data_IF_158672227726
#
_entry.id   IF_158672227726
#
_cell.length_a   1.000
_cell.length_b   1.000
_cell.length_c   1.000
_cell.angle_alpha   90.00
_cell.angle_beta   90.00
_cell.angle_gamma   90.00
#
_symmetry.space_group_name_H-M   'P 1'
#
loop_
_entity.id
_entity.type
_entity.pdbx_description
1 polymer ?
#
# COMPACT_ATOMS: atom_id res chain seq x y z
N UNK A 1 9.22 3.02 -3.49
CA UNK A 1 8.59 3.62 -2.48
C UNK A 1 7.53 4.45 -3.32
N UNK A 2 6.31 3.68 -3.39
CA UNK A 2 5.31 3.92 -4.66
C UNK A 2 4.13 4.98 -3.83
N UNK A 3 3.65 5.86 -4.70
CA UNK A 3 3.17 7.31 -4.34
C UNK A 3 2.01 7.69 -5.08
N UNK A 4 0.94 8.30 -4.84
CA UNK A 4 -0.12 8.53 -5.70
C UNK A 4 -1.17 9.85 -4.71
N UNK A 5 -2.00 10.95 -5.83
CA UNK A 5 -2.11 11.89 -5.38
C UNK A 5 -3.64 11.67 -5.49
N UNK A 6 -4.86 11.63 -4.77
CA UNK A 6 -6.27 12.25 -4.79
C UNK A 6 -6.52 13.02 -4.10
N UNK A 7 -7.45 13.71 -4.39
CA UNK A 7 -8.16 15.10 -4.36
C UNK A 7 -7.04 16.16 -3.81
N UNK A 8 -5.51 15.96 -4.27
CA UNK A 8 -4.55 17.28 -4.07
C UNK A 8 -3.70 17.00 -2.44
N UNK A 9 -4.21 15.30 -2.39
CA UNK A 9 -3.78 14.35 -0.85
C UNK A 9 -2.68 13.63 -1.63
N UNK A 10 -1.51 13.82 -0.92
CA UNK A 10 -0.36 12.91 -1.83
C UNK A 10 -0.19 11.43 -0.66
N UNK A 11 -0.84 10.30 -1.73
CA UNK A 11 -0.59 9.22 -0.50
C UNK A 11 0.77 8.32 -0.82
N UNK A 12 1.03 7.71 -0.10
CA UNK A 12 2.05 7.03 0.49
C UNK A 12 2.24 5.86 0.81
N UNK A 13 2.13 4.96 0.14
CA UNK A 13 2.36 2.77 0.00
C UNK A 13 3.08 2.49 1.62
N UNK A 14 2.27 1.90 2.36
CA UNK A 14 2.98 2.13 3.73
C UNK A 14 2.51 0.21 4.01
N UNK A 15 3.73 -0.15 4.56
CA UNK A 15 3.63 -1.63 5.04
C UNK A 15 3.03 -1.65 6.72
N UNK A 16 2.23 -1.65 6.90
CA UNK A 16 2.02 -1.88 8.59
C UNK A 16 3.31 -2.95 9.06
N UNK A 17 4.15 -2.69 10.18
CA UNK A 17 4.72 -3.45 10.99
C UNK A 17 4.66 -4.63 11.32
N UNK A 18 4.16 -5.67 10.72
CA UNK A 18 3.48 -6.94 11.22
C UNK A 18 4.25 -8.32 10.34
N UNK A 19 4.24 -9.35 11.37
CA UNK A 19 5.14 -10.19 11.12
C UNK A 19 5.25 -11.15 9.97
N UNK A 20 3.92 -11.10 9.12
CA UNK A 20 3.63 -11.78 8.50
C UNK A 20 3.55 -10.91 6.96
N UNK A 21 3.71 -11.54 5.68
CA UNK A 21 3.93 -10.85 4.49
C UNK A 21 2.86 -10.94 3.72
N UNK A 22 1.75 -10.20 4.04
CA UNK A 22 0.18 -9.55 3.71
C UNK A 22 -0.09 -8.87 3.08
N UNK A 23 -1.03 -8.74 1.83
CA UNK A 23 -1.52 -7.65 1.84
C UNK A 23 -2.16 -6.89 2.23
N UNK A 24 -3.18 -7.61 3.27
CA UNK A 24 -3.53 -7.21 4.04
C UNK A 24 -2.92 -5.66 4.79
N UNK A 25 -1.34 -5.88 5.13
CA UNK A 25 -0.60 -5.29 5.60
C UNK A 25 -0.18 -3.70 4.72
N UNK A 26 -0.51 -3.87 3.63
CA UNK A 26 -0.56 -2.55 2.77
C UNK A 26 -1.83 -1.43 2.77
N UNK A 27 -1.12 -0.46 2.99
CA UNK A 27 -2.40 0.39 2.70
C UNK A 27 -1.52 1.89 2.16
N UNK A 28 -2.62 3.12 1.86
CA UNK A 28 -2.07 4.27 1.10
C UNK A 28 -2.53 4.78 2.56
N UNK A 29 -1.33 5.63 2.83
CA UNK A 29 -0.62 6.96 4.10
C UNK A 29 -0.79 8.37 3.53
N UNK A 30 -1.65 8.99 3.49
CA UNK A 30 -1.70 10.26 3.14
C UNK A 30 -0.83 11.15 4.27
N UNK A 31 -0.46 12.51 3.51
CA UNK A 31 -0.26 12.98 3.84
C UNK A 31 -0.80 13.95 4.81
N UNK A 32 -2.21 13.98 4.99
CA UNK A 32 -2.57 14.87 5.74
C UNK A 32 -3.53 14.04 7.09
N UNK A 33 -2.77 12.64 7.41
CA UNK A 33 -2.74 11.49 8.06
C UNK A 33 -4.54 10.82 7.81
N UNK A 34 -4.61 10.52 6.64
CA UNK A 34 -6.08 9.70 6.14
C UNK A 34 -5.27 8.48 5.86
N UNK A 35 -5.60 7.40 5.79
CA UNK A 35 -6.12 5.85 5.33
C UNK A 35 -6.60 5.40 4.46
N UNK A 36 -5.94 4.99 3.29
CA UNK A 36 -6.83 4.16 2.43
C UNK A 36 -6.59 2.67 2.57
N UNK A 37 -7.29 2.33 2.39
CA UNK A 37 -7.54 0.61 1.38
C UNK A 37 -7.30 0.42 0.59
N UNK A 38 -6.17 -0.45 -0.42
CA UNK A 38 -5.87 -0.50 -1.42
C UNK A 38 -6.91 -1.54 -2.00
N UNK A 39 -7.64 -0.67 -3.18
CA UNK A 39 -8.42 -1.22 -4.44
C UNK A 39 -8.27 -2.65 -5.00
N UNK A 40 -8.82 -3.39 -5.68
CA UNK A 40 -8.49 -4.68 -5.82
C UNK A 40 -7.77 -4.80 -7.20
N UNK A 41 -7.62 -3.76 -8.08
CA UNK A 41 -6.40 -3.75 -9.07
C UNK A 41 -4.78 -3.61 -8.67
N UNK A 42 -4.66 -2.41 -7.42
CA UNK A 42 -3.65 -2.12 -6.58
C UNK A 42 -3.22 -3.58 -5.70
N UNK A 43 -4.12 -3.87 -4.91
CA UNK A 43 -3.48 -5.55 -4.65
C UNK A 43 -3.25 -6.38 -5.50
N UNK A 44 -3.57 -6.95 -6.70
CA UNK A 44 -3.36 -7.48 -8.07
C UNK A 44 -1.89 -6.88 -8.19
N UNK A 45 -1.62 -6.01 -8.43
CA UNK A 45 -0.28 -5.34 -8.93
C UNK A 45 1.06 -5.72 -8.09
N UNK A 46 0.46 -4.89 -6.40
CA UNK A 46 1.51 -6.01 -5.44
C UNK A 46 1.36 -7.11 -5.25
N UNK A 47 0.67 -8.12 -5.53
CA UNK A 47 0.99 -9.36 -5.80
C UNK A 47 2.18 -9.70 -6.73
N UNK A 48 1.97 -9.26 -8.14
CA UNK A 48 2.95 -9.56 -9.26
C UNK A 48 4.16 -8.87 -8.71
N UNK A 49 4.51 -7.79 -8.02
CA UNK A 49 5.49 -6.65 -7.60
C UNK A 49 5.83 -8.18 -6.47
N UNK A 50 7.44 -8.51 -7.02
CA UNK A 50 7.90 -9.43 -5.96
C UNK A 50 8.26 -8.62 -4.48
N UNK A 51 7.99 -7.78 -4.22
CA UNK A 51 7.34 -7.04 -2.80
C UNK A 51 6.54 -8.13 -1.35
N UNK A 52 5.68 -9.21 -2.06
CA UNK A 52 5.25 -10.20 -1.36
C UNK A 52 6.03 -11.46 -1.47
N UNK A 53 6.74 -11.92 -2.48
CA UNK A 53 7.29 -13.08 -2.95
C UNK A 53 8.79 -13.56 -2.25
N UNK A 54 9.44 -12.40 -1.01
CA UNK A 54 10.37 -12.96 -0.22
C UNK A 54 9.78 -13.85 0.80
N UNK A 55 9.32 -15.16 0.39
CA UNK A 55 9.75 -16.38 1.38
C UNK A 55 11.11 -17.05 1.42
#
# INVERSE_FOLDING_TARGET
METKTVDGVTYTLTRRDAPQNDLHNWYWLGSDGTVLELDEPEQRALRASDVILDE
#
